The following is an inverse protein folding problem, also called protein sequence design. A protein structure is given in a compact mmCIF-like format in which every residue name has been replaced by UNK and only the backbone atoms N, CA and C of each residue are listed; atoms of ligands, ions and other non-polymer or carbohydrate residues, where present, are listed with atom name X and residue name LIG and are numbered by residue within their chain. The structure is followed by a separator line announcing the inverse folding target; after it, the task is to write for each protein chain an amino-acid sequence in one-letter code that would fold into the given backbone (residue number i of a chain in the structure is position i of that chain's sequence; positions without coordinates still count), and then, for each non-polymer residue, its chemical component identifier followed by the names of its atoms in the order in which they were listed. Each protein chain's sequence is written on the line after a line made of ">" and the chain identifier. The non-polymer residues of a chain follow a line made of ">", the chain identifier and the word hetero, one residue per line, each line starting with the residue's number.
data_IF_559821404417
#
_entry.id   IF_559821404417
#
_cell.length_a   1.000
_cell.length_b   1.000
_cell.length_c   1.000
_cell.angle_alpha   90.00
_cell.angle_beta   90.00
_cell.angle_gamma   90.00
#
_symmetry.space_group_name_H-M   'P 1'
#
loop_
_entity.id
_entity.type
_entity.pdbx_description
1 polymer ?
#
# COMPACT_ATOMS: atom_id res chain seq x y z
N UNK A 1 -35.53 32.76 -9.17
CA UNK A 1 -34.68 33.79 -8.44
C UNK A 1 -33.21 33.04 -8.09
N UNK A 2 -31.70 33.24 -8.65
CA UNK A 2 -30.90 34.63 -8.68
C UNK A 2 -31.08 35.08 -7.14
N UNK A 3 -29.10 35.53 -6.37
CA UNK A 3 -27.94 35.74 -7.19
C UNK A 3 -27.11 35.03 -6.22
N UNK A 4 -26.11 34.90 -6.38
CA UNK A 4 -24.86 34.37 -5.18
C UNK A 4 -24.08 35.30 -4.75
N UNK A 5 -22.94 34.86 -4.29
CA UNK A 5 -21.43 36.21 -4.34
C UNK A 5 -21.16 35.94 -3.29
N UNK A 6 -19.60 36.11 -2.34
CA UNK A 6 -18.20 36.06 -3.20
C UNK A 6 -17.29 34.98 -2.62
N UNK A 7 -16.02 34.23 -3.25
CA UNK A 7 -14.72 34.75 -3.75
C UNK A 7 -13.97 35.44 -2.55
N UNK A 8 -12.94 34.85 -2.08
CA UNK A 8 -12.02 35.74 -1.53
C UNK A 8 -10.68 34.57 -1.79
N UNK A 9 -10.25 34.98 -2.88
CA UNK A 9 -8.54 34.91 -3.45
C UNK A 9 -7.31 35.46 -2.47
N UNK A 10 -6.16 34.57 -2.01
CA UNK A 10 -5.16 34.58 -1.29
C UNK A 10 -4.26 34.06 -1.84
N UNK A 11 -3.29 34.34 -2.68
CA UNK A 11 -1.98 33.83 -2.86
C UNK A 11 -0.69 34.96 -2.57
N UNK A 12 -0.25 33.72 -1.58
CA UNK A 12 1.40 34.36 -1.41
C UNK A 12 2.33 33.23 -1.69
N UNK A 13 3.12 33.67 -2.72
CA UNK A 13 4.42 33.37 -2.84
C UNK A 13 5.36 34.03 -2.41
N UNK A 14 6.93 33.35 -1.34
CA UNK A 14 7.92 34.12 -1.83
C UNK A 14 9.09 32.82 -1.74
N UNK A 15 9.65 33.50 -2.38
CA UNK A 15 11.27 32.84 -2.70
C UNK A 15 12.03 33.17 -2.08
N UNK A 16 12.95 32.31 -2.34
CA UNK A 16 14.85 32.62 -1.93
C UNK A 16 15.30 31.61 -0.08
N UNK A 17 16.63 30.77 -0.64
CA UNK A 17 17.86 30.75 -1.55
C UNK A 17 18.73 30.25 -0.68
N UNK A 18 19.39 29.61 -1.41
CA UNK A 18 21.00 29.24 -0.97
C UNK A 18 21.22 28.87 0.31
N UNK A 19 22.17 27.60 0.16
CA UNK A 19 23.82 26.94 0.75
C UNK A 19 24.11 25.59 -0.18
N UNK A 20 25.51 25.63 -0.82
CA UNK A 20 26.82 25.77 -0.84
C UNK A 20 27.19 24.15 -0.55
N UNK A 21 28.21 23.98 -1.27
CA UNK A 21 29.02 22.23 -1.21
C UNK A 21 29.68 22.60 -2.72
N UNK A 22 31.00 22.61 -2.43
CA UNK A 22 31.68 22.96 -3.67
C UNK A 22 32.80 21.46 -3.79
N UNK A 23 33.34 21.30 -4.94
CA UNK A 23 34.12 20.05 -5.14
C UNK A 23 34.38 19.61 -6.52
N UNK A 24 35.49 20.80 -7.03
CA UNK A 24 36.11 20.57 -8.18
C UNK A 24 37.07 19.59 -8.49
N UNK A 25 37.25 18.03 -9.08
CA UNK A 25 37.85 17.17 -8.88
C UNK A 25 38.62 17.01 -10.49
N UNK A 26 38.29 17.43 -11.72
CA UNK A 26 39.38 16.90 -12.90
C UNK A 26 40.13 16.00 -12.69
N UNK A 27 40.31 14.48 -13.24
CA UNK A 27 41.44 13.77 -13.17
C UNK A 27 40.98 12.85 -13.99
N UNK A 28 41.28 12.45 -15.09
CA UNK A 28 41.75 11.34 -16.41
C UNK A 28 41.43 10.31 -16.36
N UNK A 29 40.83 10.14 -17.54
CA UNK A 29 40.93 8.56 -17.82
C UNK A 29 41.86 8.35 -18.31
N UNK A 30 41.95 6.85 -18.31
CA UNK A 30 42.53 5.89 -19.00
C UNK A 30 42.15 4.39 -19.19
N UNK A 31 42.04 3.74 -20.40
CA UNK A 31 41.02 2.97 -20.18
C UNK A 31 41.38 1.12 -19.71
N UNK A 32 40.39 0.71 -19.74
CA UNK A 32 40.66 -0.93 -19.47
C UNK A 32 39.35 -1.71 -19.33
N UNK A 33 39.71 -2.49 -20.65
CA UNK A 33 39.45 -3.83 -20.83
C UNK A 33 37.71 -4.34 -19.93
N UNK A 34 36.46 -5.17 -20.76
CA UNK A 34 35.65 -5.65 -20.31
C UNK A 34 36.10 -7.29 -19.95
N UNK A 35 35.97 -7.28 -18.55
CA UNK A 35 35.26 -8.48 -18.15
C UNK A 35 35.16 -8.71 -16.90
N UNK A 36 34.25 -9.43 -16.05
CA UNK A 36 33.38 -9.94 -16.58
C UNK A 36 31.89 -10.24 -16.36
N UNK A 37 31.00 -10.71 -17.23
CA UNK A 37 29.53 -10.77 -17.02
C UNK A 37 29.29 -11.40 -15.20
N UNK A 38 29.55 -11.35 -14.34
CA UNK A 38 28.89 -12.17 -13.44
C UNK A 38 27.30 -11.99 -13.22
N UNK A 39 26.73 -13.39 -13.48
CA UNK A 39 25.31 -14.09 -13.27
C UNK A 39 24.70 -13.22 -11.66
N UNK A 40 24.26 -12.15 -12.38
CA UNK A 40 23.12 -11.07 -11.11
C UNK A 40 22.36 -12.31 -10.18
N UNK A 41 22.80 -13.10 -9.65
CA UNK A 41 21.60 -13.72 -9.32
C UNK A 41 21.18 -12.18 -8.34
N UNK A 42 19.73 -11.90 -8.47
CA UNK A 42 18.86 -11.26 -8.02
C UNK A 42 18.39 -11.73 -6.38
N UNK A 43 19.38 -11.71 -5.82
CA UNK A 43 18.35 -11.33 -4.54
C UNK A 43 17.72 -10.42 -4.13
N UNK A 44 16.20 -11.13 -4.22
CA UNK A 44 15.63 -10.07 -4.17
C UNK A 44 15.32 -9.67 -2.04
N UNK A 45 15.86 -8.59 -1.43
CA UNK A 45 15.59 -8.20 -0.91
C UNK A 45 14.23 -7.49 -0.75
N UNK A 46 13.85 -7.95 0.38
CA UNK A 46 12.03 -7.25 0.70
C UNK A 46 12.15 -6.12 1.10
N UNK A 47 11.57 -5.11 0.36
CA UNK A 47 11.69 -3.56 1.17
C UNK A 47 10.55 -3.50 1.87
N UNK A 48 11.48 -3.73 3.15
CA UNK A 48 10.64 -4.04 4.58
C UNK A 48 10.67 -2.34 4.65
N UNK A 49 9.37 -1.22 4.46
CA UNK A 49 8.77 -0.34 4.87
C UNK A 49 9.43 -0.34 6.23
N UNK A 50 10.23 1.23 7.27
CA UNK A 50 9.87 1.32 8.51
C UNK A 50 9.19 1.57 9.03
N UNK A 51 8.01 0.78 9.49
CA UNK A 51 6.55 1.21 9.91
C UNK A 51 6.76 0.57 10.95
N UNK A 52 6.78 1.36 12.36
CA UNK A 52 6.22 0.35 13.71
C UNK A 52 5.28 -0.50 13.77
N UNK A 53 5.27 -1.56 13.20
CA UNK A 53 3.89 -2.84 13.30
C UNK A 53 4.18 -3.83 14.73
N UNK A 54 3.43 -2.96 15.62
CA UNK A 54 3.00 -3.63 17.02
C UNK A 54 1.77 -3.82 17.02
N UNK A 55 1.47 -4.76 16.02
CA UNK A 55 -0.15 -5.05 15.96
C UNK A 55 -0.81 -5.67 15.17
N UNK A 56 0.00 -6.01 13.96
CA UNK A 56 -0.39 -6.38 12.69
C UNK A 56 -0.10 -8.29 12.78
N UNK A 57 -1.07 -8.89 12.34
CA UNK A 57 -0.83 -10.27 12.09
C UNK A 57 0.61 -10.72 11.71
N UNK A 58 0.78 -11.68 11.92
CA UNK A 58 2.27 -12.31 11.21
C UNK A 58 1.71 -12.24 9.62
N UNK A 59 3.17 -12.48 8.82
CA UNK A 59 3.22 -11.99 7.67
C UNK A 59 3.02 -13.64 7.25
N UNK A 60 1.75 -13.84 6.10
CA UNK A 60 1.25 -15.15 5.68
C UNK A 60 3.11 -15.95 5.06
N UNK A 61 2.99 -17.09 4.99
CA UNK A 61 3.59 -17.63 3.81
C UNK A 61 3.37 -17.92 2.60
N UNK A 62 4.53 -18.41 1.62
CA UNK A 62 4.20 -18.29 0.10
C UNK A 62 3.15 -18.94 -0.39
N UNK A 63 2.40 -19.86 0.25
CA UNK A 63 0.96 -20.87 -0.34
C UNK A 63 -0.02 -19.79 -0.24
N UNK A 64 -0.10 -18.98 1.87
CA UNK A 64 -1.23 -18.81 1.86
C UNK A 64 -1.29 -17.23 1.14
N UNK A 65 -0.19 -16.58 1.01
CA UNK A 65 0.20 -15.42 -0.06
C UNK A 65 -0.13 -15.73 -1.29
N UNK A 66 -0.20 -16.12 -1.55
CA UNK A 66 -0.35 -16.87 -3.30
C UNK A 66 -2.16 -17.17 -3.51
N UNK A 67 -2.57 -17.94 -2.18
CA UNK A 67 -4.39 -18.49 -2.36
C UNK A 67 -5.25 -16.92 -1.89
N UNK A 68 -4.27 -16.12 -1.20
CA UNK A 68 -5.18 -14.82 -0.94
C UNK A 68 -5.26 -13.64 -1.91
N UNK A 69 -4.21 -13.48 -2.82
CA UNK A 69 -3.81 -12.98 -3.55
C UNK A 69 -4.84 -13.52 -5.04
N UNK A 70 -4.85 -14.98 -5.40
CA UNK A 70 -5.77 -15.27 -6.13
C UNK A 70 -7.38 -14.89 -5.69
N UNK A 71 -7.36 -15.16 -4.39
CA UNK A 71 -8.70 -14.37 -4.37
C UNK A 71 -9.67 -13.30 -4.45
N UNK A 72 -8.17 -12.32 -4.27
CA UNK A 72 -8.36 -10.99 -4.46
C UNK A 72 -8.52 -10.50 -6.17
N UNK A 73 -7.73 -11.78 -6.77
CA UNK A 73 -7.95 -11.48 -8.55
C UNK A 73 -8.83 -12.03 -9.29
N UNK A 74 -10.02 -12.57 -7.88
CA UNK A 74 -11.14 -13.04 -7.99
C UNK A 74 -12.41 -12.49 -8.32
N UNK A 75 -11.62 -11.21 -6.94
CA UNK A 75 -13.10 -10.19 -6.89
C UNK A 75 -12.64 -9.28 -8.07
N UNK A 76 -11.64 -8.41 -8.01
CA UNK A 76 -11.19 -7.61 -9.34
C UNK A 76 -9.65 -7.50 -9.14
N UNK A 77 -8.82 -7.80 -10.37
CA UNK A 77 -7.25 -7.43 -10.60
C UNK A 77 -7.33 -6.09 -9.73
N UNK A 78 -7.79 -5.40 -10.05
CA UNK A 78 -7.45 -3.92 -9.47
C UNK A 78 -6.84 -3.84 -8.21
N UNK A 79 -6.88 -4.83 -7.41
CA UNK A 79 -7.61 -5.35 -5.73
C UNK A 79 -5.75 -5.19 -5.54
N UNK A 80 -4.86 -6.24 -6.24
CA UNK A 80 -3.62 -6.39 -6.09
C UNK A 80 -3.04 -5.19 -7.02
N UNK A 81 -2.86 -4.32 -7.14
CA UNK A 81 -2.45 -3.52 -7.33
C UNK A 81 -2.11 -1.97 -6.05
N UNK A 82 -0.69 -1.46 -6.02
CA UNK A 82 0.21 -1.44 -7.37
C UNK A 82 1.12 -2.76 -7.12
N UNK A 83 1.00 -3.39 -6.54
CA UNK A 83 2.16 -4.58 -6.32
C UNK A 83 1.39 -5.79 -4.97
N UNK A 84 1.60 -6.81 -5.32
CA UNK A 84 1.20 -8.12 -4.19
C UNK A 84 1.76 -7.59 -2.77
N UNK A 85 2.36 -7.19 -2.37
CA UNK A 85 2.85 -7.19 -0.93
C UNK A 85 2.01 -5.95 -0.18
N UNK A 86 1.93 -4.86 -0.51
CA UNK A 86 0.76 -3.37 -0.89
C UNK A 86 -0.72 -4.83 -0.37
N UNK A 87 -0.96 -5.62 -1.31
CA UNK A 87 -2.33 -5.71 -1.23
C UNK A 87 -2.46 -7.09 0.23
N UNK A 88 -1.15 -7.89 0.16
CA UNK A 88 -1.35 -8.77 1.63
C UNK A 88 -0.78 -7.83 2.86
N UNK A 89 -0.11 -6.60 2.82
CA UNK A 89 -0.36 -5.16 3.63
C UNK A 89 -1.58 -5.10 4.06
N UNK A 90 -2.39 -4.54 3.05
CA UNK A 90 -4.42 -3.90 3.18
C UNK A 90 -4.88 -5.25 3.96
N UNK A 91 -4.83 -6.32 3.31
CA UNK A 91 -5.11 -7.66 4.05
C UNK A 91 -4.65 -7.79 5.39
N UNK A 92 -3.91 -7.83 5.68
CA UNK A 92 -3.21 -7.73 7.73
C UNK A 92 -3.91 -6.54 8.50
N UNK A 93 -4.07 -5.29 7.75
CA UNK A 93 -4.02 -4.50 8.20
C UNK A 93 -6.25 -4.52 8.32
N UNK A 94 -6.65 -5.25 7.62
CA UNK A 94 -8.25 -5.64 7.52
C UNK A 94 -8.28 -6.31 8.78
N UNK A 95 -7.70 -7.46 8.86
CA UNK A 95 -7.34 -8.28 9.92
C UNK A 95 -7.32 -7.41 11.58
N UNK A 96 -6.34 -6.67 11.75
CA UNK A 96 -6.03 -5.92 12.80
C UNK A 96 -7.65 -4.96 12.91
N UNK A 97 -7.91 -4.28 12.25
CA UNK A 97 -9.34 -3.77 12.14
C UNK A 97 -10.18 -4.58 12.81
N UNK A 98 -10.46 -5.79 11.92
CA UNK A 98 -11.20 -6.60 12.77
C UNK A 98 -11.20 -6.79 14.24
N UNK A 99 -9.76 -7.23 14.72
CA UNK A 99 -9.78 -7.04 16.03
C UNK A 99 -10.08 -6.08 16.72
N UNK A 100 -9.69 -4.57 16.31
CA UNK A 100 -9.72 -3.81 16.86
C UNK A 100 -11.49 -3.22 17.15
N UNK A 101 -11.98 -3.62 16.09
CA UNK A 101 -13.75 -3.28 16.27
C UNK A 101 -14.76 -4.63 16.75
N UNK A 102 -13.80 -5.57 17.62
CA UNK A 102 -14.40 -6.97 17.91
C UNK A 102 -15.04 -6.46 19.22
N UNK A 103 -16.49 -6.54 19.38
CA UNK A 103 -17.35 -6.31 20.25
C UNK A 103 -18.33 -5.00 20.45
N UNK A 104 -17.66 -4.09 19.56
CA UNK A 104 -18.73 -2.69 19.04
C UNK A 104 -19.55 -3.21 18.58
N UNK A 105 -20.65 -2.15 18.92
CA UNK A 105 -22.15 -2.01 18.25
C UNK A 105 -22.43 -1.57 16.85
N UNK A 106 -21.35 -0.46 16.38
CA UNK A 106 -21.08 -0.53 14.95
C UNK A 106 -20.21 -0.98 14.26
N UNK A 107 -19.91 -2.36 14.75
CA UNK A 107 -18.19 -2.98 14.18
C UNK A 107 -19.02 -3.12 12.27
N UNK A 108 -19.95 -3.40 12.46
CA UNK A 108 -20.11 -3.74 10.73
C UNK A 108 -20.52 -2.87 9.51
N UNK A 109 -20.63 -1.74 9.85
CA UNK A 109 -20.82 0.08 9.41
C UNK A 109 -18.98 -0.02 9.25
N UNK A 110 -18.43 0.39 10.33
CA UNK A 110 -17.09 0.58 10.28
C UNK A 110 -16.50 -0.31 9.75
N UNK A 111 -16.33 -1.54 9.80
CA UNK A 111 -15.68 -2.56 8.99
C UNK A 111 -15.74 -2.58 7.29
N UNK A 112 -17.55 -2.25 6.97
CA UNK A 112 -17.48 -2.03 5.20
C UNK A 112 -16.75 -0.54 5.08
N UNK A 113 -16.92 0.29 6.00
CA UNK A 113 -16.05 2.25 5.59
C UNK A 113 -14.80 1.57 5.39
N UNK A 114 -14.05 1.20 6.62
CA UNK A 114 -12.74 0.59 6.51
C UNK A 114 -11.99 -0.15 5.37
N UNK A 115 -12.66 -1.19 5.13
CA UNK A 115 -12.44 -1.74 3.82
C UNK A 115 -12.40 -0.75 2.54
N UNK A 116 -13.63 -0.41 2.61
CA UNK A 116 -13.43 -0.25 0.93
C UNK A 116 -13.08 1.41 0.88
N UNK A 117 -12.18 2.25 1.91
CA UNK A 117 -11.43 3.08 2.01
C UNK A 117 -9.88 2.45 2.06
N UNK A 118 -9.63 1.22 2.27
CA UNK A 118 -8.01 0.61 2.49
C UNK A 118 -7.59 -0.23 1.15
N UNK A 119 -8.83 0.03 0.24
CA UNK A 119 -9.22 -0.82 -0.92
C UNK A 119 -9.63 0.17 -2.52
N UNK A 120 -9.45 1.13 -1.79
CA UNK A 120 -9.62 2.07 -2.47
C UNK A 120 -8.30 2.43 -3.32
N UNK A 121 -8.38 2.10 -5.05
CA UNK A 121 -7.56 1.82 -6.00
C UNK A 121 -7.75 2.82 -7.10
N UNK A 122 -6.99 2.86 -7.40
CA UNK A 122 -6.90 3.65 -9.06
C UNK A 122 -7.44 2.86 -10.32
N UNK A 123 -9.02 2.90 -10.33
CA UNK A 123 -9.64 2.14 -11.49
C UNK A 123 -10.49 0.70 -10.68
N UNK A 124 -10.47 1.19 -9.27
CA UNK A 124 -11.39 0.35 -9.06
C UNK A 124 -12.00 1.29 -7.75
N UNK A 125 -13.46 1.06 -7.11
CA UNK A 125 -13.99 1.47 -5.94
C UNK A 125 -14.69 0.50 -5.18
N UNK A 126 -14.50 -0.16 -4.02
CA UNK A 126 -15.49 -1.29 -3.76
C UNK A 126 -16.75 -0.71 -3.31
N UNK A 127 -17.44 -1.42 -3.68
CA UNK A 127 -19.17 -1.04 -3.18
C UNK A 127 -19.50 -2.25 -1.90
N UNK A 128 -20.43 -2.24 -0.89
CA UNK A 128 -20.71 -2.92 -0.27
C UNK A 128 -20.47 -4.92 0.18
N UNK A 129 -21.14 -4.83 -1.36
CA UNK A 129 -20.15 -6.64 -1.77
C UNK A 129 -19.35 -6.57 -1.60
N UNK A 130 -18.60 -5.85 -2.37
CA UNK A 130 -16.85 -6.17 -2.76
C UNK A 130 -16.44 -6.10 -1.07
N UNK A 131 -17.14 -5.17 -0.33
CA UNK A 131 -16.17 -5.35 0.65
C UNK A 131 -16.57 -6.32 1.58
N UNK A 132 -17.69 -6.94 1.50
CA UNK A 132 -17.78 -8.37 2.20
C UNK A 132 -17.09 -9.62 1.05
N UNK A 133 -16.70 -9.63 0.10
CA UNK A 133 -16.15 -10.67 -0.72
C UNK A 133 -14.66 -10.15 0.12
N UNK A 134 -13.99 -9.26 -0.22
CA UNK A 134 -12.69 -8.78 0.64
C UNK A 134 -12.98 -8.99 2.09
N UNK A 135 -13.74 -9.03 2.79
CA UNK A 135 -13.41 -9.24 4.37
C UNK A 135 -13.52 -11.11 4.25
N UNK A 136 -14.31 -11.60 3.58
CA UNK A 136 -14.23 -13.31 3.76
C UNK A 136 -13.38 -13.70 2.89
N UNK A 137 -12.33 -12.94 2.25
CA UNK A 137 -10.89 -13.56 1.59
C UNK A 137 -10.00 -13.37 2.62
N UNK A 138 -9.92 -11.94 3.34
CA UNK A 138 -8.93 -12.05 4.72
C UNK A 138 -9.34 -13.05 5.74
N UNK A 139 -10.61 -12.70 6.35
CA UNK A 139 -10.46 -13.76 7.17
C UNK A 139 -10.12 -15.76 6.89
N UNK A 140 -10.24 -15.48 5.94
CA UNK A 140 -9.97 -16.83 5.29
C UNK A 140 -8.54 -17.49 4.99
N UNK A 141 -7.83 -16.55 4.72
CA UNK A 141 -6.62 -16.52 4.15
C UNK A 141 -5.57 -16.01 5.26
N UNK A 142 -5.52 -14.86 5.89
CA UNK A 142 -4.57 -14.42 6.66
C UNK A 142 -5.44 -14.10 8.42
N UNK A 143 -6.69 -14.30 8.96
CA UNK A 143 -7.21 -14.06 9.98
C UNK A 143 -8.06 -15.23 10.15
N UNK A 144 -7.99 -16.61 10.03
CA UNK A 144 -8.83 -17.85 10.25
C UNK A 144 -9.03 -18.13 11.83
N UNK A 145 -8.69 -17.54 12.63
CA UNK A 145 -8.62 -17.82 14.17
C UNK A 145 -9.26 -16.35 15.17
N UNK A 146 -9.49 -15.87 14.05
CA UNK A 146 -10.10 -14.43 14.62
C UNK A 146 -12.30 -14.08 14.52
#
# INVERSE_FOLDING_TARGET
>A
MRIPHQLACAAVAVLLGTACGAGEGEQLIPPATPAPTATATLTLTPSASPGTSTGLPEEPGPKTRAEYLDSLNGIDPALTSPDDDTAVLRGRQTCQMIAETEGREDRDEVRGVEVRELFAVSGYEADGADAELIMAAVRKHLCPDM
#
